data_IF_915706377331
#
_entry.id   IF_915706377331
#
_cell.length_a   1.000
_cell.length_b   1.000
_cell.length_c   1.000
_cell.angle_alpha   90.00
_cell.angle_beta   90.00
_cell.angle_gamma   90.00
#
_symmetry.space_group_name_H-M   'P 1'
#
loop_
_entity.id
_entity.type
_entity.pdbx_description
1 polymer ?
#
# COMPACT_ATOMS: atom_id res chain seq x y z
N UNK A 1 -14.92 20.50 3.57
CA UNK A 1 -14.80 19.36 2.64
C UNK A 1 -13.83 19.99 1.40
N UNK A 2 -12.49 19.86 1.31
CA UNK A 2 -12.20 20.89 0.15
C UNK A 2 -12.56 19.84 -0.98
N UNK A 3 -12.57 20.74 -2.08
CA UNK A 3 -13.59 20.71 -3.23
C UNK A 3 -12.70 19.47 -3.66
N UNK A 4 -13.15 18.23 -3.81
CA UNK A 4 -12.71 16.98 -4.55
C UNK A 4 -12.88 17.05 -5.95
N UNK A 5 -11.88 17.29 -6.85
CA UNK A 5 -12.15 17.14 -8.09
C UNK A 5 -13.05 16.59 -8.88
N UNK A 6 -13.44 16.89 -9.78
CA UNK A 6 -14.75 16.06 -10.81
C UNK A 6 -14.20 14.87 -11.18
N UNK A 7 -12.87 15.11 -11.48
CA UNK A 7 -12.37 13.63 -12.36
C UNK A 7 -11.65 12.39 -11.06
N UNK A 8 -11.41 13.06 -9.58
CA UNK A 8 -11.41 12.37 -8.46
C UNK A 8 -12.57 11.84 -7.75
N UNK A 9 -13.59 12.52 -7.70
CA UNK A 9 -15.00 11.84 -7.95
C UNK A 9 -15.39 10.59 -8.75
N UNK A 10 -14.59 11.12 -10.06
CA UNK A 10 -15.08 9.60 -10.47
C UNK A 10 -14.41 8.46 -10.13
N UNK A 11 -12.85 8.63 -9.90
CA UNK A 11 -12.37 7.15 -9.88
C UNK A 11 -12.71 7.10 -8.14
N UNK A 12 -13.09 7.84 -7.41
CA UNK A 12 -14.17 7.26 -5.73
C UNK A 12 -14.84 5.98 -6.58
N UNK A 13 -15.96 6.64 -7.32
CA UNK A 13 -16.99 5.46 -7.51
C UNK A 13 -16.59 4.68 -8.55
N UNK A 14 -15.27 4.16 -9.29
CA UNK A 14 -14.81 2.99 -9.89
C UNK A 14 -14.76 2.32 -8.41
N UNK A 15 -13.78 2.80 -7.57
CA UNK A 15 -13.11 2.20 -6.56
C UNK A 15 -14.30 1.21 -5.50
N UNK A 16 -15.07 2.70 -5.35
CA UNK A 16 -16.38 1.67 -4.01
C UNK A 16 -17.09 0.60 -5.36
N UNK A 17 -17.52 0.48 -6.53
CA UNK A 17 -17.67 -0.49 -7.45
C UNK A 17 -17.24 -1.33 -7.47
N UNK A 18 -15.35 -1.65 -7.43
CA UNK A 18 -14.87 -2.89 -7.77
C UNK A 18 -14.93 -3.50 -6.51
N UNK A 19 -15.07 -2.38 -4.88
CA UNK A 19 -15.08 -2.98 -3.87
C UNK A 19 -16.13 -4.21 -3.49
N UNK A 20 -17.37 -3.60 -4.26
CA UNK A 20 -18.91 -4.48 -4.23
C UNK A 20 -19.34 -5.58 -4.73
N UNK A 21 -17.68 -5.75 -5.90
CA UNK A 21 -17.60 -6.70 -7.16
C UNK A 21 -16.89 -7.48 -6.18
N UNK A 22 -15.80 -7.39 -5.31
CA UNK A 22 -15.17 -8.35 -4.80
C UNK A 22 -15.39 -8.60 -3.66
N UNK A 23 -16.52 -8.36 -3.24
CA UNK A 23 -17.30 -9.36 -1.93
C UNK A 23 -17.87 -10.86 -2.69
N UNK A 24 -18.04 -10.97 -4.18
CA UNK A 24 -18.54 -11.41 -4.84
C UNK A 24 -18.11 -12.30 -5.65
N UNK A 25 -16.80 -12.25 -5.98
CA UNK A 25 -15.98 -12.51 -7.60
C UNK A 25 -14.70 -12.13 -6.81
N UNK A 26 -13.66 -12.73 -6.79
CA UNK A 26 -12.20 -13.06 -7.02
C UNK A 26 -11.72 -11.89 -8.18
N UNK A 27 -10.41 -11.22 -7.78
CA UNK A 27 -9.56 -10.22 -8.59
C UNK A 27 -10.03 -10.61 -10.24
N UNK A 28 -9.43 -11.71 -10.22
CA UNK A 28 -9.35 -12.00 -11.60
C UNK A 28 -10.46 -12.33 -12.39
N UNK A 29 -11.95 -12.99 -11.85
CA UNK A 29 -13.01 -12.52 -12.45
C UNK A 29 -13.82 -11.76 -12.60
N UNK A 30 -13.62 -10.77 -12.21
CA UNK A 30 -13.98 -9.06 -12.22
C UNK A 30 -13.68 -8.59 -13.32
N UNK A 31 -14.27 -8.06 -14.24
CA UNK A 31 -14.48 -7.37 -15.34
C UNK A 31 -14.34 -6.03 -15.32
N UNK A 32 -14.07 -5.57 -16.55
CA UNK A 32 -14.36 -3.73 -16.46
C UNK A 32 -15.61 -3.81 -16.78
N UNK A 33 -16.31 -4.26 -17.48
CA UNK A 33 -17.50 -4.04 -17.51
C UNK A 33 -18.96 -4.18 -15.99
N UNK A 34 -18.09 -5.33 -15.81
CA UNK A 34 -18.43 -5.52 -14.29
C UNK A 34 -18.91 -4.37 -13.44
N UNK A 35 -17.42 -3.14 -12.92
CA UNK A 35 -16.87 -2.32 -12.23
C UNK A 35 -17.84 -1.19 -12.99
N UNK A 36 -18.35 -0.79 -14.41
CA UNK A 36 -19.23 0.14 -14.85
C UNK A 36 -19.89 0.34 -14.42
N UNK A 37 -20.68 -1.20 -14.94
CA UNK A 37 -22.34 -1.14 -14.00
C UNK A 37 -22.74 -1.24 -13.39
N UNK A 38 -21.92 -1.35 -12.12
CA UNK A 38 -22.22 -1.02 -10.67
C UNK A 38 -22.14 0.23 -10.60
N UNK A 39 -21.26 1.32 -11.01
CA UNK A 39 -21.52 2.48 -10.32
C UNK A 39 -22.12 3.54 -11.90
N UNK A 40 -23.24 2.64 -12.92
CA UNK A 40 -23.80 3.43 -13.94
C UNK A 40 -22.31 4.21 -14.53
N UNK A 41 -21.42 3.86 -15.12
CA UNK A 41 -20.89 4.35 -16.07
C UNK A 41 -20.54 3.84 -17.30
N UNK A 42 -19.36 4.43 -17.99
CA UNK A 42 -19.58 3.43 -19.54
C UNK A 42 -17.79 3.17 -19.60
N UNK A 43 -17.19 1.89 -20.42
CA UNK A 43 -15.88 1.44 -20.34
C UNK A 43 -14.86 2.51 -20.36
N UNK A 44 -15.28 3.43 -21.24
CA UNK A 44 -14.76 4.56 -22.18
C UNK A 44 -14.40 5.44 -21.38
N UNK A 45 -15.16 5.91 -19.62
CA UNK A 45 -15.17 6.51 -18.84
C UNK A 45 -13.75 5.74 -17.59
N UNK A 46 -13.97 4.36 -17.58
CA UNK A 46 -12.97 3.31 -17.00
C UNK A 46 -11.48 4.06 -17.40
N UNK A 47 -11.56 3.76 -18.71
CA UNK A 47 -10.24 3.64 -19.32
C UNK A 47 -9.43 4.53 -19.37
N UNK A 48 -10.29 6.36 -19.65
CA UNK A 48 -10.02 7.73 -19.06
C UNK A 48 -9.02 7.58 -18.03
N UNK A 49 -9.48 6.75 -16.89
CA UNK A 49 -8.92 6.84 -15.30
C UNK A 49 -7.75 5.95 -15.27
N UNK A 50 -8.09 4.68 -15.35
CA UNK A 50 -7.59 3.61 -15.24
C UNK A 50 -7.21 2.41 -16.36
N UNK A 51 -5.99 2.37 -16.69
CA UNK A 51 -5.22 0.91 -17.65
C UNK A 51 -6.25 -0.25 -17.60
N UNK A 52 -6.29 -0.82 -16.63
CA UNK A 52 -7.12 -1.93 -15.66
C UNK A 52 -7.72 -2.12 -14.55
N UNK A 53 -8.47 -3.38 -14.05
CA UNK A 53 -8.54 -3.30 -12.40
C UNK A 53 -7.29 -3.20 -11.64
N UNK A 54 -6.28 -3.61 -12.09
CA UNK A 54 -4.73 -3.53 -10.97
C UNK A 54 -5.01 -2.01 -11.04
N UNK A 55 -4.07 -1.64 -11.83
CA UNK A 55 -3.88 0.18 -11.83
C UNK A 55 -5.12 0.64 -10.93
N UNK A 56 -6.54 0.23 -10.70
CA UNK A 56 -7.64 0.86 -10.27
C UNK A 56 -7.04 0.17 -8.87
N UNK A 57 -7.00 -0.66 -8.00
CA UNK A 57 -6.61 -1.52 -6.92
C UNK A 57 -5.13 -0.86 -6.44
N UNK A 58 -4.49 -0.62 -7.35
CA UNK A 58 -3.20 0.12 -6.93
C UNK A 58 -3.17 1.35 -6.41
N UNK A 59 -4.08 2.50 -7.77
CA UNK A 59 -4.45 3.74 -7.62
C UNK A 59 -4.93 3.79 -5.94
N UNK A 60 -6.20 3.14 -5.76
CA UNK A 60 -7.00 3.11 -4.30
C UNK A 60 -5.61 2.94 -3.08
N UNK A 61 -4.94 1.57 -3.29
CA UNK A 61 -3.87 1.35 -2.04
C UNK A 61 -2.84 2.95 -2.67
N UNK A 62 -2.83 3.46 -3.07
CA UNK A 62 -1.72 4.81 -3.26
C UNK A 62 -2.46 5.79 -2.23
N UNK A 63 -3.59 6.24 -2.21
CA UNK A 63 -4.64 7.09 -1.19
C UNK A 63 -3.85 6.43 0.09
N UNK A 64 -4.18 5.30 0.38
CA UNK A 64 -4.25 4.42 1.85
C UNK A 64 -2.28 5.22 2.42
N UNK A 65 -1.25 4.63 1.25
CA UNK A 65 0.33 4.56 1.52
C UNK A 65 0.81 6.03 1.86
N UNK A 66 0.39 7.00 0.91
CA UNK A 66 -0.03 8.56 0.60
C UNK A 66 -0.17 9.18 1.84
N UNK A 67 -1.17 8.74 2.43
CA UNK A 67 -1.68 9.36 4.03
C UNK A 67 -0.90 8.73 4.99
N UNK A 68 -0.51 7.34 4.95
CA UNK A 68 -0.14 6.58 6.47
C UNK A 68 1.43 7.02 6.45
N UNK A 69 2.39 7.26 5.42
CA UNK A 69 3.81 7.83 4.56
C UNK A 69 3.83 8.96 4.81
N UNK A 70 2.81 10.15 4.41
CA UNK A 70 3.21 11.61 4.13
C UNK A 70 3.56 12.58 5.40
N UNK A 71 3.68 12.15 6.58
CA UNK A 71 4.19 12.48 7.83
C UNK A 71 5.31 11.29 8.32
N UNK A 72 5.64 11.02 7.86
CA UNK A 72 7.14 9.92 8.03
C UNK A 72 8.16 10.39 8.01
N UNK A 73 8.93 10.45 8.90
CA UNK A 73 10.30 11.20 8.79
C UNK A 73 10.26 12.72 8.96
N UNK A 74 8.75 13.11 9.18
CA UNK A 74 8.71 14.95 10.08
C UNK A 74 8.20 14.70 11.30
N UNK A 75 7.14 13.86 11.58
CA UNK A 75 6.54 13.90 13.15
C UNK A 75 6.28 13.23 13.56
N UNK A 76 6.16 11.74 12.55
CA UNK A 76 6.32 10.49 12.77
C UNK A 76 7.11 9.41 12.63
N UNK A 77 6.92 8.42 13.60
CA UNK A 77 7.88 7.15 13.43
C UNK A 77 7.61 6.35 12.31
N UNK A 78 8.58 5.00 11.72
CA UNK A 78 7.70 3.91 10.77
C UNK A 78 7.15 3.24 11.65
N UNK A 79 6.63 3.19 12.96
CA UNK A 79 6.04 2.42 13.95
C UNK A 79 4.71 3.12 13.55
N UNK A 80 4.39 4.34 14.04
CA UNK A 80 3.13 5.53 13.98
C UNK A 80 2.71 5.15 11.80
N UNK A 81 3.42 5.27 11.25
CA UNK A 81 3.15 4.83 9.91
C UNK A 81 2.50 3.21 9.51
N UNK A 82 3.44 2.45 10.12
CA UNK A 82 3.33 1.52 9.85
C UNK A 82 1.68 0.91 10.54
N UNK A 83 1.41 1.56 11.70
CA UNK A 83 0.05 1.37 12.34
C UNK A 83 -1.34 1.53 11.81
N UNK A 84 -0.90 2.88 11.09
CA UNK A 84 -1.89 4.17 10.41
C UNK A 84 -2.13 2.93 9.23
N UNK A 85 -1.22 2.15 8.40
CA UNK A 85 -1.22 1.21 7.17
C UNK A 85 -2.35 0.32 7.71
N UNK A 86 -1.77 -0.57 8.90
CA UNK A 86 -2.57 -1.52 9.42
C UNK A 86 -4.05 -1.23 9.69
N UNK A 87 -4.15 -0.11 10.24
CA UNK A 87 -5.70 0.11 10.70
C UNK A 87 -6.48 0.59 9.26
N UNK A 88 -6.09 1.26 8.37
CA UNK A 88 -7.14 0.86 7.29
C UNK A 88 -7.00 -0.55 6.38
N UNK A 89 -5.97 -0.80 6.27
CA UNK A 89 -5.91 -2.56 5.68
C UNK A 89 -7.27 -3.54 6.80
N UNK A 90 -6.98 -2.95 7.77
CA UNK A 90 -8.09 -4.15 8.80
C UNK A 90 -9.57 -3.30 8.46
N UNK A 91 -9.79 -1.73 8.24
CA UNK A 91 -10.85 -1.23 7.96
C UNK A 91 -12.00 -1.81 6.93
N UNK A 92 -10.45 -1.85 5.39
CA UNK A 92 -10.79 -2.69 4.12
C UNK A 92 -10.56 -3.67 4.09
N UNK A 93 -11.03 -4.54 5.27
CA UNK A 93 -10.66 -5.81 5.24
C UNK A 93 -11.49 -7.22 3.57
N UNK A 94 -12.09 -6.76 3.27
CA UNK A 94 -12.83 -7.51 2.16
C UNK A 94 -12.08 -7.44 1.22
N UNK A 95 -11.77 -6.03 0.99
CA UNK A 95 -11.26 -5.57 0.16
C UNK A 95 -9.38 -5.78 -0.22
N UNK A 96 -9.11 -5.70 0.72
CA UNK A 96 -7.40 -5.91 1.01
C UNK A 96 -7.01 -7.37 0.90
N UNK A 97 -8.00 -8.36 1.60
CA UNK A 97 -8.07 -10.16 1.02
C UNK A 97 -8.45 -10.04 -0.19
N UNK A 98 -8.69 -9.87 -0.99
CA UNK A 98 -9.16 -10.17 -2.38
C UNK A 98 -7.98 -9.77 -3.49
N UNK A 99 -8.15 -8.01 -3.19
CA UNK A 99 -6.57 -7.67 -3.57
C UNK A 99 -5.51 -8.57 -3.58
N UNK A 100 -4.57 -8.73 -2.50
CA UNK A 100 -3.62 -9.42 -1.78
C UNK A 100 -3.60 -11.19 -2.33
N UNK A 101 -5.13 -11.55 -2.52
CA UNK A 101 -4.72 -13.00 -3.01
C UNK A 101 -4.31 -12.81 -4.84
N UNK A 102 -4.35 -12.31 -6.01
CA UNK A 102 -3.78 -11.99 -7.01
C UNK A 102 -2.40 -12.12 -6.88
N UNK A 103 -1.59 -12.92 -8.06
CA UNK A 103 -0.57 -13.14 -8.14
C UNK A 103 0.09 -12.69 -9.54
N UNK A 104 -0.88 -11.83 -10.34
CA UNK A 104 -0.62 -11.00 -11.18
C UNK A 104 0.80 -10.20 -11.49
N UNK A 105 1.38 -9.47 -12.44
CA UNK A 105 2.18 -9.27 -12.74
C UNK A 105 2.21 -7.66 -12.03
N UNK A 106 1.14 -7.10 -12.42
CA UNK A 106 0.70 -6.07 -11.58
C UNK A 106 -0.17 -6.34 -10.53
N UNK A 107 0.55 -7.41 -9.48
CA UNK A 107 -0.49 -7.44 -8.20
C UNK A 107 0.35 -6.49 -7.02
N UNK A 108 -0.67 -6.34 -6.32
CA UNK A 108 -0.80 -5.32 -5.37
C UNK A 108 0.53 -5.42 -4.41
N UNK A 109 1.15 -6.82 -4.17
CA UNK A 109 1.98 -6.69 -3.55
C UNK A 109 3.62 -6.35 -4.08
N UNK A 110 4.04 -6.58 -5.34
CA UNK A 110 4.90 -5.97 -6.03
C UNK A 110 4.69 -4.39 -6.19
N UNK A 111 3.40 -3.52 -6.17
CA UNK A 111 3.47 -2.33 -5.96
C UNK A 111 3.65 -1.80 -4.60
N UNK A 112 3.31 -2.44 -3.44
CA UNK A 112 3.40 -1.97 -1.69
C UNK A 112 4.59 -1.76 -1.55
N UNK A 113 5.78 -3.20 -2.18
CA UNK A 113 7.32 -3.23 -2.26
C UNK A 113 7.55 -2.05 -2.94
N UNK A 114 7.57 -1.71 -4.24
CA UNK A 114 8.15 -0.19 -4.55
C UNK A 114 7.48 0.70 -4.01
N UNK A 115 6.75 1.01 -3.48
CA UNK A 115 6.21 2.29 -2.80
C UNK A 115 6.94 2.23 -1.25
N UNK A 116 7.24 0.85 -0.65
CA UNK A 116 7.94 1.32 0.55
C UNK A 116 9.29 1.61 0.16
N UNK A 117 10.17 0.77 -0.74
CA UNK A 117 11.21 0.62 -0.72
C UNK A 117 11.68 2.00 -1.04
N UNK A 118 11.33 2.80 -2.64
CA UNK A 118 11.21 4.13 -2.98
C UNK A 118 11.26 5.04 -1.94
N UNK A 119 10.22 4.80 -0.88
CA UNK A 119 9.91 6.12 0.44
C UNK A 119 11.19 6.04 0.97
N UNK A 120 11.75 4.97 1.40
CA UNK A 120 12.74 4.70 2.31
C UNK A 120 14.38 4.74 1.75
N UNK A 121 14.39 4.76 0.20
CA UNK A 121 15.37 5.47 -0.41
C UNK A 121 15.17 6.68 -0.05
N UNK A 122 14.38 7.30 -0.81
CA UNK A 122 14.09 8.81 -0.69
C UNK A 122 14.24 9.40 0.30
N UNK A 123 13.78 8.77 1.54
CA UNK A 123 14.26 9.59 3.12
C UNK A 123 15.29 9.32 3.51
N UNK A 124 15.95 8.28 3.12
CA UNK A 124 17.69 8.14 3.55
C UNK A 124 18.61 8.98 2.26
N UNK A 125 18.45 9.39 0.98
CA UNK A 125 19.07 10.09 0.61
C UNK A 125 18.44 11.58 0.85
N UNK A 126 17.71 11.76 1.07
CA UNK A 126 17.05 13.64 1.48
C UNK A 126 17.78 14.29 2.74
N UNK A 127 17.58 12.99 3.86
CA UNK A 127 18.21 13.19 5.08
C UNK A 127 19.62 12.82 5.20
N UNK A 128 20.08 12.39 4.14
CA UNK A 128 21.73 12.39 4.24
C UNK A 128 22.41 13.03 3.60
N UNK A 129 21.81 13.31 2.33
CA UNK A 129 22.58 14.37 1.30
C UNK A 129 23.02 13.29 0.42
N UNK A 130 23.21 12.41 0.24
CA UNK A 130 24.03 10.81 -0.56
C UNK A 130 23.16 9.60 -0.78
N UNK A 131 23.63 8.80 -1.80
CA UNK A 131 22.99 8.13 -2.34
C UNK A 131 23.30 6.94 -1.61
N UNK A 132 22.30 5.99 -1.32
CA UNK A 132 22.10 4.64 -0.54
C UNK A 132 22.89 3.63 -0.76
N UNK A 133 24.38 3.41 -0.38
CA UNK A 133 24.98 2.00 -0.23
C UNK A 133 24.83 1.15 -1.10
N UNK A 134 25.35 0.08 -1.37
CA UNK A 134 24.97 -0.94 -1.92
C UNK A 134 24.08 -1.99 -0.84
N UNK A 135 25.28 -1.63 -0.21
CA UNK A 135 25.54 -2.45 1.50
C UNK A 135 23.78 -2.50 1.98
N UNK A 136 23.90 -1.29 2.53
CA UNK A 136 22.48 -0.90 3.09
C UNK A 136 21.08 -1.76 1.92
N UNK A 137 20.93 -0.80 0.58
CA UNK A 137 20.23 -0.97 0.05
C UNK A 137 19.97 -2.46 -0.12
N UNK A 138 20.80 -3.61 -0.40
CA UNK A 138 20.58 -4.89 -0.07
C UNK A 138 19.47 -5.10 1.07
N UNK A 139 19.86 -4.81 2.41
CA UNK A 139 19.30 -4.65 3.81
C UNK A 139 17.61 -4.18 3.51
N UNK A 140 17.90 -2.66 3.00
CA UNK A 140 16.54 -2.59 2.80
C UNK A 140 15.25 -3.18 1.82
N UNK A 141 16.03 -3.94 0.30
CA UNK A 141 15.69 -4.94 -0.39
C UNK A 141 14.99 -6.14 0.95
N UNK A 142 15.59 -6.40 1.43
CA UNK A 142 15.25 -7.65 2.39
C UNK A 142 14.05 -7.26 3.44
N UNK A 143 14.46 -6.48 3.96
CA UNK A 143 13.45 -5.53 4.71
C UNK A 143 12.04 -5.42 4.01
N UNK A 144 11.86 -4.98 3.16
CA UNK A 144 10.68 -4.37 2.56
C UNK A 144 10.05 -5.74 1.93
N UNK A 145 10.71 -6.67 1.68
CA UNK A 145 10.39 -7.51 0.41
C UNK A 145 9.77 -8.32 1.90
N UNK A 146 10.27 -8.55 2.83
CA UNK A 146 10.00 -9.27 4.06
C UNK A 146 8.76 -9.25 4.92
N UNK A 147 8.58 -7.69 4.99
CA UNK A 147 7.44 -6.39 5.08
C UNK A 147 6.14 -6.71 4.56
N UNK A 148 6.42 -6.72 3.53
CA UNK A 148 5.24 -6.98 2.60
C UNK A 148 4.91 -8.66 2.78
N UNK A 149 5.26 -9.85 2.90
CA UNK A 149 5.00 -10.93 2.55
C UNK A 149 4.69 -11.15 3.79
N UNK A 150 4.53 -10.56 5.23
CA UNK A 150 4.37 -10.96 6.49
C UNK A 150 2.97 -9.96 6.38
N UNK A 151 2.82 -9.12 6.38
CA UNK A 151 1.50 -8.23 6.06
C UNK A 151 0.42 -9.04 5.20
N UNK A 152 0.94 -9.56 4.01
CA UNK A 152 0.56 -10.39 2.83
C UNK A 152 -0.25 -11.54 3.87
N UNK A 153 0.35 -12.32 4.46
CA UNK A 153 0.31 -13.49 5.48
C UNK A 153 -0.59 -12.96 6.21
N UNK A 154 -0.30 -11.71 7.19
CA UNK A 154 -1.34 -11.21 8.21
C UNK A 154 -2.84 -10.87 7.79
N UNK A 155 -2.77 -10.06 6.56
CA UNK A 155 -4.74 -10.22 5.98
C UNK A 155 -5.28 -11.49 5.63
N UNK A 156 -3.89 -12.69 5.01
CA UNK A 156 -5.04 -13.52 4.34
C UNK A 156 -5.01 -14.77 5.84
N UNK A 157 -4.44 -14.96 6.70
CA UNK A 157 -5.11 -15.29 7.55
C UNK A 157 -6.17 -15.18 8.59
N UNK A 158 -6.29 -13.41 8.15
CA UNK A 158 -7.67 -13.00 8.81
C UNK A 158 -7.51 -11.97 9.96
N UNK A 159 -6.19 -11.44 9.76
CA UNK A 159 -5.81 -10.62 10.60
C UNK A 159 -5.76 -10.35 12.41
N UNK A 160 -5.00 -11.47 12.71
CA UNK A 160 -5.52 -12.12 13.63
C UNK A 160 -4.63 -10.97 14.92
N UNK A 161 -2.97 -10.43 14.94
CA UNK A 161 -3.10 -9.86 15.43
C UNK A 161 -3.63 -8.28 15.28
N UNK A 162 -3.26 -7.36 16.53
CA UNK A 162 -3.35 -5.79 15.88
C UNK A 162 -2.90 -5.42 15.02
N UNK A 163 -2.83 -3.95 14.68
CA UNK A 163 -2.42 -3.02 13.99
C UNK A 163 -0.98 -2.66 14.59
N UNK A 164 -0.91 -2.53 15.91
CA UNK A 164 -0.02 -1.96 16.78
C UNK A 164 0.94 -3.08 17.09
N UNK A 165 0.85 -4.40 16.93
CA UNK A 165 1.07 -5.67 17.21
C UNK A 165 2.30 -6.12 16.15
N UNK A 166 1.52 -6.02 14.84
CA UNK A 166 1.90 -5.70 13.59
C UNK A 166 3.01 -4.90 13.19
N UNK A 167 2.54 -4.01 13.42
CA UNK A 167 3.58 -2.63 13.23
C UNK A 167 5.10 -2.42 14.18
N UNK A 168 5.19 -2.95 15.69
CA UNK A 168 6.22 -3.92 16.17
C UNK A 168 6.31 -4.96 16.32
N UNK A 169 6.30 -5.96 15.57
CA UNK A 169 6.99 -7.45 15.09
C UNK A 169 7.56 -6.52 14.03
N UNK A 170 7.33 -6.05 12.71
CA UNK A 170 8.33 -5.61 11.88
C UNK A 170 9.29 -4.39 12.03
N UNK A 171 9.34 -3.17 12.87
CA UNK A 171 9.94 -2.37 13.83
C UNK A 171 11.24 -3.19 14.21
N UNK A 172 10.90 -4.21 15.13
CA UNK A 172 11.46 -5.12 16.00
C UNK A 172 12.28 -6.27 15.17
N UNK A 173 12.07 -6.55 13.77
CA UNK A 173 12.57 -7.69 12.72
C UNK A 173 13.65 -6.16 12.31
N UNK A 174 13.68 -5.18 12.29
CA UNK A 174 14.67 -4.44 11.07
C UNK A 174 16.20 -5.14 11.33
N UNK A 175 16.76 -5.08 10.44
CA UNK A 175 18.30 -5.21 10.91
C UNK A 175 19.17 -4.26 10.86
N UNK A 176 20.07 -4.56 12.51
CA UNK A 176 20.41 -3.85 13.27
C UNK A 176 21.32 -2.76 12.58
N UNK A 177 22.17 -2.75 11.66
CA UNK A 177 22.41 -1.96 10.43
C UNK A 177 21.60 -0.80 9.85
N UNK A 178 20.16 -1.07 9.39
CA UNK A 178 19.44 -0.82 8.82
C UNK A 178 18.58 0.53 9.87
N UNK A 179 18.85 -0.26 11.06
CA UNK A 179 17.94 0.41 12.10
C UNK A 179 18.95 1.54 12.71
N UNK A 180 20.32 1.36 12.96
CA UNK A 180 21.06 2.20 13.24
C UNK A 180 21.05 3.86 12.34
N UNK A 181 20.92 3.38 10.78
CA UNK A 181 20.40 4.36 9.73
C UNK A 181 19.26 5.45 10.15
N UNK A 182 18.31 3.91 10.39
CA UNK A 182 16.63 4.93 10.45
C UNK A 182 16.99 5.51 11.83
N UNK A 183 17.70 5.84 12.98
CA UNK A 183 17.85 6.26 13.90
C UNK A 183 18.39 7.40 13.82
N UNK A 184 19.80 7.48 13.05
CA UNK A 184 20.37 8.49 12.53
C UNK A 184 19.15 9.77 11.63
N UNK A 185 18.56 9.21 11.03
CA UNK A 185 17.81 10.14 10.06
C UNK A 185 16.23 10.82 11.01
N UNK A 186 15.98 9.99 12.19
CA UNK A 186 15.05 10.28 12.57
C UNK A 186 13.81 9.63 12.16
N UNK A 187 14.23 7.92 11.51
CA UNK A 187 12.72 7.34 11.31
C UNK A 187 12.03 6.46 12.37
N UNK A 188 13.09 6.36 12.85
CA UNK A 188 12.49 5.36 14.51
C UNK A 188 12.77 6.28 15.57
#
# INVERSE_FOLDING_TARGET
MPDVNKGEKTKYRLADSIKVCMKTAPVDKITVQSIVDGCHMTRQTFYRNFKDKYDLINWYFDKLVLESFARMGTDRTVYEGLVRKFEFIRQEKIFFTEAFRSDDQNSLKEHDFELIIEFYREQIQRKTRRQVREDLMFLLEMYCRGSVYMTVKWVLNGMKETPEEMARALVDAMPPKLREVFLEIHLV
#
